data_IF_199568826827
#
_entry.id   IF_199568826827
#
_cell.length_a   1.000
_cell.length_b   1.000
_cell.length_c   1.000
_cell.angle_alpha   90.00
_cell.angle_beta   90.00
_cell.angle_gamma   90.00
#
_symmetry.space_group_name_H-M   'P 1'
#
loop_
_entity.id
_entity.type
_entity.pdbx_description
1 polymer ?
#
# COMPACT_ATOMS: atom_id res chain seq x y z
N UNK A 1 -36.34 -10.14 6.10
CA UNK A 1 -36.16 -11.96 4.89
C UNK A 1 -35.12 -11.52 3.94
N UNK A 2 -35.20 -10.05 3.26
CA UNK A 2 -34.24 -9.99 2.31
C UNK A 2 -32.19 -10.20 3.04
N UNK A 3 -32.12 -9.36 3.97
CA UNK A 3 -30.99 -9.50 4.69
C UNK A 3 -30.71 -11.30 4.83
N UNK A 4 -31.37 -12.16 5.33
CA UNK A 4 -31.73 -13.86 6.12
C UNK A 4 -31.01 -14.64 4.33
N UNK A 5 -32.22 -13.94 3.02
CA UNK A 5 -31.82 -14.42 2.16
C UNK A 5 -30.58 -14.59 1.72
N UNK A 6 -29.65 -13.00 1.88
CA UNK A 6 -28.25 -12.82 1.46
C UNK A 6 -27.71 -13.66 1.94
N UNK A 7 -27.62 -13.53 3.61
CA UNK A 7 -26.63 -14.85 4.21
C UNK A 7 -26.74 -16.03 3.65
N UNK A 8 -27.74 -16.57 3.27
CA UNK A 8 -27.86 -18.06 3.17
C UNK A 8 -27.46 -18.43 1.92
N UNK A 9 -27.52 -17.44 0.88
CA UNK A 9 -26.68 -18.14 -0.34
C UNK A 9 -25.40 -17.23 -0.72
N UNK A 10 -25.10 -16.36 0.15
CA UNK A 10 -23.64 -15.67 0.10
C UNK A 10 -23.64 -15.03 -0.45
N UNK A 11 -24.28 -13.73 -0.70
CA UNK A 11 -24.58 -12.21 -1.38
C UNK A 11 -24.42 -11.26 -0.46
N UNK A 12 -23.62 -10.18 -0.94
CA UNK A 12 -23.14 -9.36 -0.38
C UNK A 12 -24.51 -8.26 0.49
N UNK A 13 -24.09 -7.63 1.34
CA UNK A 13 -25.06 -7.37 2.29
C UNK A 13 -24.44 -5.42 2.51
N UNK A 14 -25.13 -4.53 2.19
CA UNK A 14 -24.82 -3.13 2.44
C UNK A 14 -24.90 -2.93 4.27
N UNK A 15 -25.38 -3.17 4.84
CA UNK A 15 -25.14 -3.04 6.59
C UNK A 15 -24.70 -4.15 6.94
N UNK A 16 -23.45 -4.95 6.82
CA UNK A 16 -22.92 -6.10 6.89
C UNK A 16 -22.50 -5.78 8.65
N UNK A 17 -21.66 -4.31 8.53
CA UNK A 17 -21.07 -3.75 9.66
C UNK A 17 -21.96 -3.75 11.00
N UNK A 18 -23.39 -3.53 10.48
CA UNK A 18 -24.07 -3.23 11.87
C UNK A 18 -24.93 -4.90 12.07
N UNK A 19 -25.06 -5.83 11.06
CA UNK A 19 -24.80 -7.15 11.54
C UNK A 19 -23.99 -7.62 12.46
N UNK A 20 -22.76 -7.26 12.51
CA UNK A 20 -21.27 -8.04 12.52
C UNK A 20 -21.18 -7.30 14.02
N UNK A 21 -21.62 -6.70 14.00
CA UNK A 21 -21.77 -5.95 15.38
C UNK A 21 -22.76 -6.46 16.60
N UNK A 22 -24.15 -7.00 15.61
CA UNK A 22 -25.02 -7.63 16.18
C UNK A 22 -24.32 -8.82 16.77
N UNK A 23 -23.92 -9.56 15.77
CA UNK A 23 -23.03 -11.02 16.00
C UNK A 23 -22.35 -10.87 16.77
N UNK A 24 -21.61 -10.16 17.36
CA UNK A 24 -20.61 -9.98 18.10
C UNK A 24 -21.35 -9.55 19.51
N UNK A 25 -21.92 -9.20 19.34
CA UNK A 25 -23.15 -9.17 21.01
C UNK A 25 -23.77 -10.79 21.29
N UNK A 26 -24.23 -11.19 20.70
CA UNK A 26 -24.64 -12.18 20.35
C UNK A 26 -24.44 -13.35 20.71
N UNK A 27 -23.42 -13.31 20.49
CA UNK A 27 -22.15 -14.81 20.02
C UNK A 27 -21.52 -14.73 21.10
N UNK A 28 -21.21 -13.50 22.23
CA UNK A 28 -20.56 -13.26 23.53
C UNK A 28 -20.61 -14.34 25.03
N UNK A 29 -22.19 -14.51 24.94
CA UNK A 29 -22.37 -15.16 25.72
C UNK A 29 -23.18 -16.67 25.11
N UNK A 30 -22.66 -17.56 25.37
CA UNK A 30 -23.23 -19.18 24.86
C UNK A 30 -24.62 -19.11 24.81
N UNK A 31 -25.40 -18.52 26.18
CA UNK A 31 -26.30 -19.27 26.60
C UNK A 31 -27.65 -18.73 26.06
N UNK A 32 -26.77 -16.85 24.92
CA UNK A 32 -28.35 -16.42 25.08
C UNK A 32 -28.66 -17.35 23.60
N UNK A 33 -27.53 -18.15 22.15
CA UNK A 33 -27.13 -18.46 20.98
C UNK A 33 -28.23 -19.87 21.72
N UNK A 34 -27.95 -20.71 22.65
CA UNK A 34 -28.86 -21.96 23.26
C UNK A 34 -30.09 -21.50 23.32
N UNK A 35 -30.82 -20.15 24.11
CA UNK A 35 -31.79 -20.01 24.64
C UNK A 35 -32.56 -19.96 23.13
N UNK A 36 -32.12 -19.02 22.01
CA UNK A 36 -32.80 -19.10 21.17
C UNK A 36 -32.70 -19.92 20.23
N UNK A 37 -31.78 -21.06 20.42
CA UNK A 37 -31.87 -22.51 19.34
C UNK A 37 -32.86 -23.36 19.81
N UNK A 38 -33.50 -23.11 21.27
CA UNK A 38 -34.55 -23.89 21.81
C UNK A 38 -35.28 -23.48 21.77
N UNK A 39 -36.10 -21.79 21.33
CA UNK A 39 -36.94 -21.41 21.32
C UNK A 39 -37.81 -21.78 20.65
N UNK A 40 -39.53 -22.61 20.63
CA UNK A 40 -40.10 -22.92 20.46
C UNK A 40 -41.67 -22.18 20.35
N UNK A 41 -41.60 -20.99 20.93
CA UNK A 41 -42.57 -20.27 20.96
C UNK A 41 -42.85 -19.36 19.95
N UNK A 42 -43.90 -18.30 19.99
CA UNK A 42 -44.43 -17.48 18.85
C UNK A 42 -43.73 -16.36 18.46
N UNK A 43 -43.18 -16.21 17.37
CA UNK A 43 -42.56 -15.44 16.42
C UNK A 43 -43.04 -13.33 17.00
N UNK A 44 -44.22 -13.41 16.80
CA UNK A 44 -44.51 -12.49 17.44
C UNK A 44 -44.70 -11.68 18.36
N UNK A 45 -44.42 -12.09 19.66
CA UNK A 45 -43.97 -12.18 21.08
C UNK A 45 -42.96 -11.30 21.26
N UNK A 46 -41.45 -11.81 20.15
CA UNK A 46 -40.32 -11.09 20.41
C UNK A 46 -40.32 -9.87 19.85
N UNK A 47 -39.04 -9.32 20.33
CA UNK A 47 -39.02 -7.90 19.83
C UNK A 47 -38.16 -8.28 18.77
N UNK A 48 -37.96 -6.88 17.53
CA UNK A 48 -37.52 -7.40 15.79
C UNK A 48 -36.27 -7.84 15.91
N UNK A 49 -35.53 -7.49 16.82
CA UNK A 49 -33.86 -7.73 17.08
C UNK A 49 -34.23 -9.49 17.24
N UNK A 50 -34.98 -9.83 17.96
CA UNK A 50 -34.69 -11.37 18.54
C UNK A 50 -35.59 -12.33 17.38
N UNK A 51 -36.46 -11.54 16.82
CA UNK A 51 -36.83 -12.36 15.44
C UNK A 51 -36.28 -12.66 14.75
N UNK A 52 -34.82 -11.62 14.23
CA UNK A 52 -33.97 -11.62 13.46
C UNK A 52 -32.90 -12.50 13.90
N UNK A 53 -32.46 -12.42 15.09
CA UNK A 53 -31.57 -13.51 15.38
C UNK A 53 -32.02 -15.17 15.26
N UNK A 54 -33.47 -15.48 15.83
CA UNK A 54 -34.51 -16.23 15.44
C UNK A 54 -33.87 -17.12 13.87
N UNK A 55 -34.52 -16.02 13.10
CA UNK A 55 -34.44 -16.53 11.79
C UNK A 55 -32.74 -16.56 11.51
N UNK A 56 -32.08 -15.79 11.75
CA UNK A 56 -30.23 -16.12 11.57
C UNK A 56 -29.60 -17.21 11.84
N UNK A 57 -30.04 -17.99 12.96
CA UNK A 57 -29.50 -18.87 13.60
C UNK A 57 -30.12 -20.22 13.05
N UNK A 58 -31.34 -20.21 12.08
CA UNK A 58 -32.07 -21.41 11.81
C UNK A 58 -31.40 -21.61 10.39
N UNK A 59 -30.42 -20.29 9.96
CA UNK A 59 -29.65 -20.45 9.08
C UNK A 59 -29.05 -21.97 8.79
N UNK A 60 -28.85 -22.64 7.71
CA UNK A 60 -27.74 -23.88 8.28
C UNK A 60 -26.32 -23.28 7.91
N UNK A 61 -25.63 -23.69 9.00
CA UNK A 61 -24.34 -23.36 8.77
C UNK A 61 -24.04 -21.77 9.14
N UNK A 62 -25.11 -21.23 9.53
CA UNK A 62 -25.34 -19.84 9.95
C UNK A 62 -24.27 -18.87 10.36
N UNK A 63 -23.41 -19.38 11.13
CA UNK A 63 -21.94 -19.07 11.89
C UNK A 63 -20.86 -19.25 10.74
N UNK A 64 -20.62 -20.14 10.26
CA UNK A 64 -19.54 -20.35 8.58
C UNK A 64 -19.99 -19.19 7.51
N UNK A 65 -21.38 -19.48 7.47
CA UNK A 65 -21.73 -18.23 6.06
C UNK A 65 -21.51 -17.22 6.59
N UNK A 66 -21.87 -16.07 7.76
CA UNK A 66 -21.63 -15.20 8.17
C UNK A 66 -20.47 -14.82 8.14
N UNK A 67 -19.61 -15.88 8.81
CA UNK A 67 -17.98 -15.29 9.05
C UNK A 67 -17.52 -15.52 7.05
N UNK A 68 -18.24 -16.48 5.98
CA UNK A 68 -17.57 -16.07 4.85
C UNK A 68 -17.84 -14.68 4.53
N UNK A 69 -19.28 -14.10 5.02
CA UNK A 69 -19.06 -13.03 4.36
C UNK A 69 -18.46 -11.51 4.52
N UNK A 70 -18.34 -11.80 5.75
CA UNK A 70 -17.02 -11.01 6.54
C UNK A 70 -16.00 -11.18 6.19
N UNK A 71 -15.40 -12.15 6.14
CA UNK A 71 -13.76 -12.60 5.27
C UNK A 71 -14.28 -12.12 4.00
N UNK A 72 -15.07 -11.93 2.97
CA UNK A 72 -15.17 -11.53 1.86
C UNK A 72 -15.00 -9.69 1.88
N UNK A 73 -15.52 -9.00 2.38
CA UNK A 73 -15.06 -7.81 2.71
C UNK A 73 -13.72 -7.62 3.00
N UNK A 74 -13.40 -8.08 4.23
CA UNK A 74 -12.08 -7.68 4.49
C UNK A 74 -11.12 -8.13 3.84
N UNK A 75 -11.93 -8.83 2.65
CA UNK A 75 -10.30 -9.49 1.73
C UNK A 75 -10.41 -8.81 0.89
N UNK A 76 -11.70 -8.02 0.05
CA UNK A 76 -11.63 -7.07 -1.20
C UNK A 76 -11.06 -5.58 -0.43
N UNK A 77 -11.40 -5.24 0.90
CA UNK A 77 -10.47 -4.25 1.46
C UNK A 77 -9.35 -4.51 1.70
N UNK A 78 -8.61 -5.21 1.96
CA UNK A 78 -7.26 -5.66 2.39
C UNK A 78 -6.55 -6.32 1.15
N UNK A 79 -6.74 -7.60 1.39
CA UNK A 79 -6.23 -7.97 0.24
C UNK A 79 -5.38 -7.19 -0.90
N UNK A 80 -6.51 -7.17 -1.83
CA UNK A 80 -6.72 -6.60 -2.69
C UNK A 80 -6.50 -5.21 -3.34
N UNK A 81 -6.47 -4.47 -2.00
CA UNK A 81 -5.49 -2.70 -2.01
C UNK A 81 -3.84 -3.39 -1.67
N UNK A 82 -3.50 -4.24 -1.25
CA UNK A 82 -2.27 -4.57 -0.37
C UNK A 82 -1.21 -5.15 -1.95
N UNK A 83 -1.99 -6.08 -2.37
CA UNK A 83 -1.89 -6.30 -3.70
C UNK A 83 -1.45 -5.56 -4.66
N UNK A 84 -1.60 -4.53 -4.69
CA UNK A 84 -1.99 -3.31 -5.57
C UNK A 84 -0.66 -2.62 -4.92
N UNK A 85 -0.58 -2.30 -4.08
CA UNK A 85 0.70 -1.41 -3.50
C UNK A 85 1.65 -2.10 -3.34
N UNK A 86 1.92 -3.16 -2.65
CA UNK A 86 2.98 -4.79 -3.44
C UNK A 86 3.51 -4.88 -4.41
N UNK A 87 2.66 -4.05 -5.57
CA UNK A 87 3.00 -4.43 -7.45
C UNK A 87 3.73 -3.07 -7.16
N UNK A 88 3.20 -2.30 -7.21
CA UNK A 88 4.12 -0.51 -7.08
C UNK A 88 4.65 -0.39 -6.82
N UNK A 89 5.01 -1.38 -5.55
CA UNK A 89 6.69 -1.22 -4.61
C UNK A 89 7.75 -1.59 -5.37
N UNK A 90 7.19 -3.15 -6.41
CA UNK A 90 7.93 -4.04 -6.60
C UNK A 90 8.32 -3.19 -7.98
N UNK A 91 7.38 -2.10 -8.87
CA UNK A 91 7.69 -1.28 -9.92
C UNK A 91 8.40 -0.43 -9.55
N UNK A 92 8.12 0.63 -8.74
CA UNK A 92 8.98 1.25 -7.53
C UNK A 92 10.54 1.26 -7.85
N UNK A 93 10.94 0.13 -7.18
CA UNK A 93 12.65 -0.48 -6.93
C UNK A 93 13.00 -0.60 -8.55
N UNK A 94 12.40 -1.53 -9.40
CA UNK A 94 12.77 -1.73 -10.33
C UNK A 94 13.03 -0.07 -11.76
N UNK A 95 12.00 1.15 -11.35
CA UNK A 95 11.94 2.06 -12.09
C UNK A 95 13.50 2.57 -11.60
N UNK A 96 14.14 2.91 -10.10
CA UNK A 96 14.64 3.47 -9.84
C UNK A 96 16.00 2.86 -10.06
N UNK A 97 15.97 1.45 -10.45
CA UNK A 97 17.28 0.92 -10.11
C UNK A 97 17.58 0.94 -12.22
N UNK A 98 16.64 0.67 -12.87
CA UNK A 98 16.73 1.10 -14.14
C UNK A 98 16.84 2.48 -14.94
N UNK A 99 16.45 3.51 -14.14
CA UNK A 99 16.78 4.79 -14.03
C UNK A 99 17.97 5.30 -14.88
N UNK A 100 17.91 5.25 -16.65
CA UNK A 100 19.39 6.14 -17.14
C UNK A 100 19.56 7.31 -16.86
N UNK A 101 18.92 8.30 -16.09
CA UNK A 101 18.68 9.66 -15.82
C UNK A 101 19.18 9.91 -13.82
N UNK A 102 19.19 9.16 -13.12
CA UNK A 102 19.66 9.17 -11.74
C UNK A 102 20.86 8.59 -11.79
N UNK A 103 21.49 8.11 -12.09
CA UNK A 103 22.97 8.05 -11.81
C UNK A 103 23.88 9.42 -12.55
N UNK A 104 23.57 9.79 -13.30
CA UNK A 104 24.38 11.30 -13.62
C UNK A 104 23.48 12.20 -12.83
N UNK A 105 22.21 12.32 -12.53
CA UNK A 105 22.07 13.40 -11.74
C UNK A 105 22.56 13.64 -10.60
N UNK A 106 22.99 11.91 -9.54
CA UNK A 106 23.19 11.68 -8.28
C UNK A 106 25.33 12.15 -8.94
N UNK A 107 25.93 11.91 -9.77
CA UNK A 107 27.23 11.76 -10.47
C UNK A 107 27.80 13.90 -10.10
N UNK A 108 27.08 14.51 -10.89
CA UNK A 108 26.91 15.69 -10.95
C UNK A 108 26.51 16.34 -9.62
N UNK A 109 25.71 15.87 -8.96
CA UNK A 109 24.96 16.28 -7.46
C UNK A 109 26.13 16.32 -6.77
N UNK A 110 27.04 15.29 -6.71
CA UNK A 110 28.46 14.80 -5.90
C UNK A 110 29.32 15.97 -6.44
N UNK A 111 29.47 16.04 -7.52
CA UNK A 111 30.29 16.70 -7.94
C UNK A 111 30.24 18.74 -7.66
N UNK A 112 29.01 18.94 -7.44
CA UNK A 112 28.68 20.28 -7.47
C UNK A 112 28.83 20.53 -5.88
N UNK A 113 28.19 19.46 -5.20
CA UNK A 113 28.62 19.20 -3.32
C UNK A 113 29.82 19.61 -2.82
N UNK A 114 30.66 18.76 -3.44
CA UNK A 114 32.02 18.89 -3.57
C UNK A 114 32.71 20.13 -3.66
N UNK A 115 32.24 20.49 -4.83
CA UNK A 115 33.07 22.06 -4.98
C UNK A 115 32.34 23.44 -3.66
N UNK A 116 31.38 22.69 -3.20
CA UNK A 116 30.46 24.13 -2.61
C UNK A 116 31.00 23.93 -0.64
N UNK A 117 31.49 22.19 -0.89
CA UNK A 117 31.86 22.05 0.99
C UNK A 117 33.08 21.67 1.07
N UNK A 118 34.30 22.22 -0.21
CA UNK A 118 35.41 21.80 -0.20
C UNK A 118 35.86 20.33 0.04
N UNK A 119 35.24 19.83 -0.16
CA UNK A 119 35.67 18.18 -0.17
C UNK A 119 35.75 17.34 -1.40
N UNK A 120 36.87 16.51 -1.45
CA UNK A 120 36.67 15.51 -2.93
C UNK A 120 36.35 14.50 -2.49
N UNK A 121 35.29 13.72 -2.23
CA UNK A 121 34.94 12.92 -1.88
C UNK A 121 34.38 12.01 -3.25
N UNK A 122 34.35 10.55 -3.55
CA UNK A 122 34.01 9.82 -4.63
C UNK A 122 32.85 9.28 -4.84
N UNK A 123 31.93 10.06 -3.67
CA UNK A 123 30.18 9.57 -3.85
C UNK A 123 30.11 10.70 -2.67
N UNK A 124 28.82 10.29 -2.96
CA UNK A 124 27.53 10.94 -1.31
C UNK A 124 27.24 9.53 -0.95
N UNK A 125 26.93 9.83 0.36
CA UNK A 125 26.54 8.89 1.30
C UNK A 125 24.58 9.67 1.33
N UNK A 126 23.99 8.14 1.28
CA UNK A 126 22.42 8.33 0.65
C UNK A 126 21.76 8.82 1.59
N UNK A 127 21.97 9.24 3.02
CA UNK A 127 21.52 10.10 4.03
C UNK A 127 21.75 11.63 3.93
N UNK A 128 22.68 11.65 2.48
CA UNK A 128 23.30 13.08 2.57
C UNK A 128 22.41 13.67 1.34
N UNK A 129 21.59 12.90 0.82
CA UNK A 129 21.56 13.21 -1.12
C UNK A 129 20.73 14.92 -0.92
N UNK A 130 19.93 14.75 -0.16
CA UNK A 130 18.72 15.88 0.49
C UNK A 130 19.51 17.23 1.00
N UNK A 131 20.57 17.05 1.95
CA UNK A 131 21.01 18.04 2.44
C UNK A 131 21.82 18.81 1.56
N UNK A 132 22.58 17.82 0.49
CA UNK A 132 23.63 18.13 -0.59
C UNK A 132 22.74 19.05 -1.60
N UNK A 133 21.47 18.65 -1.85
CA UNK A 133 20.67 19.73 -2.78
C UNK A 133 20.51 20.47 -2.10
N UNK A 134 20.16 20.78 -1.04
CA UNK A 134 20.09 22.11 -0.03
C UNK A 134 21.07 23.24 0.09
N UNK A 135 21.93 22.83 0.37
CA UNK A 135 23.52 23.18 0.22
C UNK A 135 23.55 24.54 -0.04
N UNK A 136 23.65 25.64 0.19
CA UNK A 136 24.22 26.92 -0.58
C UNK A 136 25.05 27.26 -1.18
N UNK A 137 25.42 27.47 -2.20
CA UNK A 137 26.39 27.79 -3.02
C UNK A 137 27.25 29.36 -2.61
N UNK A 138 28.13 29.52 -3.34
CA UNK A 138 28.98 31.24 -2.97
C UNK A 138 27.80 32.68 -2.60
N UNK A 139 26.68 32.23 -3.43
CA UNK A 139 25.44 32.75 -3.44
C UNK A 139 24.18 32.33 -2.73
N UNK A 140 23.69 33.11 -1.24
CA UNK A 140 23.33 32.52 -0.62
C UNK A 140 21.58 32.29 -0.87
N UNK A 141 21.37 33.06 -2.17
CA UNK A 141 20.11 32.70 -2.71
C UNK A 141 20.06 31.65 -3.95
N UNK A 142 21.37 30.78 -3.81
CA UNK A 142 21.21 29.69 -4.86
C UNK A 142 21.98 28.60 -4.00
N UNK A 143 21.11 27.73 -4.33
CA UNK A 143 21.05 26.33 -3.59
C UNK A 143 22.18 25.50 -4.75
N UNK A 144 22.62 24.13 -4.48
CA UNK A 144 23.48 23.13 -5.02
C UNK A 144 22.30 22.77 -6.08
N UNK A 145 21.16 22.37 -5.75
CA UNK A 145 19.93 21.86 -6.34
C UNK A 145 19.74 22.84 -8.08
N UNK A 146 19.87 24.16 -7.57
CA UNK A 146 19.04 25.39 -8.75
C UNK A 146 20.97 25.09 -9.64
N UNK A 147 21.80 24.73 -9.26
CA UNK A 147 23.26 24.67 -9.97
C UNK A 147 22.99 23.47 -10.84
N UNK A 148 22.72 23.00 -10.35
CA UNK A 148 22.38 20.96 -11.18
C UNK A 148 21.22 21.66 -11.79
N UNK A 149 20.68 21.86 -11.95
CA UNK A 149 19.58 22.16 -12.99
C UNK A 149 19.54 22.92 -13.74
N UNK A 150 20.38 24.10 -13.64
CA UNK A 150 21.18 25.33 -14.21
C UNK A 150 21.90 24.36 -15.70
N UNK A 151 22.66 23.38 -14.78
CA UNK A 151 24.03 22.70 -15.64
C UNK A 151 23.42 21.58 -16.59
N UNK A 152 22.25 21.05 -15.91
CA UNK A 152 21.68 20.14 -16.42
C UNK A 152 20.55 20.46 -17.73
N UNK A 153 20.42 22.03 -18.02
CA UNK A 153 19.81 22.69 -18.73
C UNK A 153 20.39 23.34 -19.88
N UNK A 154 21.53 23.03 -19.83
CA UNK A 154 22.69 23.52 -20.87
C UNK A 154 23.28 22.28 -21.23
N UNK A 155 23.58 21.45 -20.67
CA UNK A 155 24.10 20.09 -21.12
C UNK A 155 23.45 19.52 -21.66
N UNK A 156 22.24 18.83 -20.66
CA UNK A 156 21.50 17.72 -21.26
C UNK A 156 19.81 17.78 -20.63
N UNK A 157 19.37 18.54 -21.29
CA UNK A 157 17.76 19.46 -20.89
C UNK A 157 16.68 17.83 -20.35
N UNK A 158 16.71 16.72 -20.94
CA UNK A 158 15.84 15.50 -20.83
C UNK A 158 16.26 15.18 -19.58
N UNK A 159 17.26 14.97 -18.88
CA UNK A 159 17.68 14.77 -17.07
C UNK A 159 16.67 15.56 -16.46
N UNK A 160 15.90 16.83 -16.57
CA UNK A 160 15.54 17.34 -16.03
C UNK A 160 13.75 16.92 -15.62
N UNK A 161 13.60 15.73 -16.73
CA UNK A 161 12.68 15.02 -16.48
C UNK A 161 12.20 13.58 -16.12
N UNK A 162 13.36 13.34 -15.04
CA UNK A 162 13.62 12.20 -13.91
C UNK A 162 12.58 12.60 -12.68
N UNK A 163 11.85 13.80 -12.68
CA UNK A 163 11.02 13.89 -11.59
C UNK A 163 9.51 13.55 -12.58
N UNK A 164 9.45 13.46 -13.25
CA UNK A 164 8.28 13.07 -13.88
C UNK A 164 7.86 11.54 -14.05
N UNK A 165 9.32 10.88 -14.54
CA UNK A 165 9.23 10.08 -14.95
C UNK A 165 8.79 9.22 -13.34
N UNK A 166 9.62 9.24 -12.28
CA UNK A 166 9.80 8.76 -11.43
C UNK A 166 8.96 9.14 -10.02
N UNK A 167 8.29 10.44 -10.08
CA UNK A 167 7.99 10.98 -8.83
C UNK A 167 6.10 10.43 -8.92
N UNK A 168 5.34 10.20 -9.96
CA UNK A 168 4.14 9.68 -10.11
C UNK A 168 3.85 8.56 -9.46
N UNK A 169 4.88 7.29 -9.16
CA UNK A 169 4.54 6.22 -8.93
C UNK A 169 5.00 6.62 -6.91
N UNK A 170 6.21 7.09 -7.11
CA UNK A 170 6.90 7.42 -5.86
C UNK A 170 5.89 7.57 -4.86
N UNK A 171 4.74 8.76 -5.25
CA UNK A 171 3.94 9.28 -4.50
C UNK A 171 2.54 8.62 -3.84
N UNK A 172 2.89 6.89 -4.56
CA UNK A 172 1.76 6.23 -4.48
C UNK A 172 2.77 5.08 -3.24
N UNK A 173 3.81 5.24 -3.07
CA UNK A 173 4.60 4.39 -2.06
C UNK A 173 5.10 4.44 -0.99
N UNK A 174 6.10 5.92 -1.14
CA UNK A 174 6.99 6.43 -0.44
C UNK A 174 6.78 6.23 1.05
N UNK A 175 5.48 6.20 1.58
CA UNK A 175 5.16 5.88 2.75
C UNK A 175 4.80 4.57 3.31
N UNK A 176 4.80 3.76 2.01
CA UNK A 176 3.67 2.02 2.27
C UNK A 176 5.14 1.62 3.46
N UNK A 177 4.85 0.67 4.24
CA UNK A 177 5.42 -0.22 4.87
C UNK A 177 5.30 -1.74 4.56
N UNK A 178 6.32 -2.38 4.09
CA UNK A 178 5.64 -3.62 3.24
C UNK A 178 6.17 -4.81 4.37
N UNK A 179 6.80 -4.62 4.97
CA UNK A 179 6.59 -5.60 6.62
C UNK A 179 5.02 -5.26 7.50
N UNK A 180 4.43 -4.39 7.49
CA UNK A 180 3.43 -4.40 8.17
C UNK A 180 2.72 -4.80 7.20
N UNK A 181 2.65 -4.98 6.19
CA UNK A 181 1.05 -5.40 4.90
C UNK A 181 1.34 -6.65 5.37
N UNK A 182 2.94 -7.58 5.12
CA UNK A 182 2.64 -8.75 5.54
C UNK A 182 2.04 -9.18 6.93
N UNK A 183 2.11 -8.62 7.38
CA UNK A 183 1.80 -8.84 9.10
C UNK A 183 0.82 -8.99 9.38
N UNK A 184 -0.17 -7.89 9.16
CA UNK A 184 -0.93 -7.77 9.12
C UNK A 184 -2.13 -8.72 7.83
N UNK A 185 -1.91 -9.03 7.08
CA UNK A 185 -2.13 -10.07 5.74
C UNK A 185 -1.91 -11.36 6.49
N UNK A 186 -1.07 -11.35 7.30
CA UNK A 186 -1.09 -13.35 8.09
C UNK A 186 -2.29 -13.13 8.88
N UNK A 187 -3.07 -12.26 9.04
CA UNK A 187 -4.05 -12.50 10.30
C UNK A 187 -4.77 -12.94 9.37
N UNK A 188 -5.26 -12.22 8.72
CA UNK A 188 -6.55 -12.61 7.65
C UNK A 188 -6.31 -13.92 6.62
N UNK A 189 -4.98 -14.19 6.27
CA UNK A 189 -4.92 -15.29 5.90
C UNK A 189 -4.89 -16.68 7.09
N UNK A 190 -4.51 -16.45 8.20
CA UNK A 190 -4.91 -17.43 9.17
C UNK A 190 -6.60 -17.88 9.32
N UNK A 191 -7.22 -16.50 9.27
CA UNK A 191 -8.91 -16.94 9.50
C UNK A 191 -9.45 -16.95 8.19
N UNK A 192 -8.23 -16.90 6.86
CA UNK A 192 -9.26 -17.76 5.66
C UNK A 192 -8.83 -18.87 5.65
N UNK A 193 -7.62 -19.62 5.95
CA UNK A 193 -7.35 -20.48 6.04
C UNK A 193 -8.67 -21.71 7.29
N UNK A 194 -8.61 -21.27 7.85
CA UNK A 194 -9.65 -21.73 9.24
C UNK A 194 -11.16 -22.19 8.64
N UNK A 195 -11.33 -20.87 7.98
CA UNK A 195 -12.73 -21.14 6.95
C UNK A 195 -12.50 -22.13 6.28
N UNK A 196 -11.62 -21.98 5.57
CA UNK A 196 -11.72 -23.02 4.63
C UNK A 196 -11.96 -24.32 4.88
N UNK A 197 -10.89 -24.96 5.71
CA UNK A 197 -10.45 -25.75 6.76
C UNK A 197 -12.57 -26.13 7.06
N UNK A 198 -12.78 -25.46 7.80
CA UNK A 198 -14.26 -25.52 8.25
C UNK A 198 -14.93 -25.83 7.43
N UNK A 199 -15.16 -25.38 6.40
CA UNK A 199 -16.07 -25.61 4.44
C UNK A 199 -15.75 -26.97 4.34
N UNK A 200 -14.42 -27.56 4.45
CA UNK A 200 -14.17 -28.98 4.03
C UNK A 200 -14.92 -29.77 4.83
N UNK A 201 -14.50 -29.66 6.49
CA UNK A 201 -15.49 -30.46 7.49
C UNK A 201 -16.83 -30.66 7.22
N UNK A 202 -17.50 -29.38 6.57
CA UNK A 202 -18.85 -29.70 6.17
C UNK A 202 -18.97 -30.64 5.29
N UNK A 203 -18.58 -31.01 4.59
CA UNK A 203 -18.74 -32.09 3.58
C UNK A 203 -19.85 -31.70 2.38
N UNK A 204 -20.88 -31.30 2.92
CA UNK A 204 -22.23 -31.64 1.88
C UNK A 204 -22.22 -29.84 1.48
N UNK A 205 -21.08 -30.00 0.39
CA UNK A 205 -21.24 -28.53 -0.28
C UNK A 205 -22.86 -28.18 -1.12
N UNK A 206 -23.46 -29.18 -0.98
CA UNK A 206 -24.54 -28.60 -1.55
C UNK A 206 -25.48 -27.52 -0.83
N UNK A 207 -24.53 -27.02 0.21
CA UNK A 207 -25.77 -26.76 1.40
C UNK A 207 -24.47 -24.90 1.41
N UNK A 208 -23.53 -25.15 0.74
CA UNK A 208 -22.43 -24.01 0.90
C UNK A 208 -23.13 -23.40 -0.75
N UNK A 209 -23.03 -21.80 -0.55
CA UNK A 209 -23.39 -21.10 -1.91
C UNK A 209 -21.71 -20.96 -2.30
N UNK A 210 -22.41 -21.27 -3.85
CA UNK A 210 -21.28 -21.66 -5.01
C UNK A 210 -20.22 -20.22 -4.79
N UNK A 211 -20.61 -18.93 -4.24
CA UNK A 211 -19.72 -17.65 -4.25
C UNK A 211 -18.87 -17.83 -3.29
N UNK A 212 -19.08 -18.56 -2.14
CA UNK A 212 -17.75 -18.84 -0.81
C UNK A 212 -16.45 -19.88 -1.59
N UNK A 213 -17.32 -20.62 -2.27
CA UNK A 213 -16.29 -22.14 -2.77
C UNK A 213 -15.34 -21.20 -3.97
N UNK A 214 -16.27 -20.68 -5.18
CA UNK A 214 -15.41 -19.72 -5.89
C UNK A 214 -14.88 -18.61 -4.71
N UNK A 215 -14.69 -17.80 -4.56
CA UNK A 215 -14.00 -16.63 -3.03
C UNK A 215 -12.60 -17.96 -2.76
N UNK A 216 -12.78 -19.04 -1.65
CA UNK A 216 -12.10 -19.46 -1.21
C UNK A 216 -10.60 -19.76 -2.26
N UNK A 217 -11.46 -20.18 -3.84
CA UNK A 217 -10.59 -20.66 -4.84
C UNK A 217 -9.70 -19.26 -5.13
N UNK A 218 -10.29 -18.11 -5.86
CA UNK A 218 -9.77 -17.08 -6.01
C UNK A 218 -8.93 -16.75 -4.97
N UNK A 219 -9.36 -15.95 -3.96
CA UNK A 219 -8.27 -15.34 -2.49
C UNK A 219 -7.22 -16.22 -2.32
N UNK A 220 -6.81 -17.58 -2.60
CA UNK A 220 -6.24 -18.95 -2.55
C UNK A 220 -5.07 -18.25 -3.23
N UNK A 221 -5.25 -18.18 -5.01
CA UNK A 221 -4.63 -17.61 -5.37
C UNK A 221 -4.26 -16.58 -5.98
N UNK A 222 -4.75 -15.86 -5.04
CA UNK A 222 -4.27 -14.56 -4.50
C UNK A 222 -3.15 -14.46 -3.26
N UNK A 223 -3.33 -15.00 -2.74
CA UNK A 223 -2.27 -15.31 -0.99
C UNK A 223 -1.01 -15.93 -1.81
N UNK A 224 -1.54 -17.24 -2.59
CA UNK A 224 -0.34 -17.64 -2.76
C UNK A 224 0.62 -16.90 -3.81
N UNK A 225 -0.30 -15.83 -4.50
CA UNK A 225 0.77 -14.79 -5.46
C UNK A 225 1.61 -13.79 -4.50
N UNK A 226 0.71 -13.67 -3.80
CA UNK A 226 1.14 -12.53 -2.58
C UNK A 226 2.55 -12.85 -2.19
N UNK A 227 2.73 -14.01 -1.66
CA UNK A 227 3.31 -14.37 -0.20
C UNK A 227 4.64 -14.73 -1.78
N UNK A 228 4.70 -15.05 -2.58
CA UNK A 228 5.59 -15.33 -3.57
C UNK A 228 6.45 -13.97 -3.82
N UNK A 229 5.28 -12.79 -4.10
CA UNK A 229 6.53 -11.50 -4.04
C UNK A 229 6.98 -10.98 -2.64
N UNK A 230 6.62 -11.24 -1.42
CA UNK A 230 7.59 -11.04 -0.48
C UNK A 230 9.17 -11.18 -0.68
N UNK A 231 9.57 -12.21 -0.95
CA UNK A 231 11.24 -12.83 -1.47
C UNK A 231 11.40 -11.67 -2.19
N UNK A 232 10.46 -11.20 -3.58
CA UNK A 232 11.14 -10.31 -4.70
C UNK A 232 11.19 -8.86 -3.99
N UNK A 233 10.39 -9.07 -3.28
CA UNK A 233 10.83 -7.12 -2.52
C UNK A 233 11.58 -7.08 -1.93
N UNK A 234 11.62 -8.25 -0.98
CA UNK A 234 13.22 -8.48 0.09
C UNK A 234 14.60 -8.18 -0.74
N UNK A 235 14.47 -8.99 -1.80
CA UNK A 235 15.74 -8.96 -2.92
C UNK A 235 15.69 -7.69 -3.19
N UNK A 236 14.59 -7.01 -4.26
CA UNK A 236 14.57 -5.79 -4.28
C UNK A 236 15.17 -4.64 -3.69
N UNK A 237 15.02 -4.62 -2.29
CA UNK A 237 15.17 -3.89 -1.21
C UNK A 237 17.10 -3.80 -0.71
N UNK A 238 17.20 -5.20 -0.75
CA UNK A 238 18.91 -5.53 -1.03
C UNK A 238 19.50 -5.30 -2.12
N UNK A 239 19.18 -5.30 -3.36
CA UNK A 239 19.41 -4.57 -4.49
C UNK A 239 19.40 -3.29 -4.64
N UNK A 240 18.74 -2.58 -3.76
CA UNK A 240 18.55 -0.77 -3.94
C UNK A 240 19.84 -0.46 -2.39
N UNK A 241 19.83 -1.41 -1.53
CA UNK A 241 21.21 -1.40 -0.67
C UNK A 241 22.64 -1.42 -0.88
N UNK A 242 22.72 -2.49 -2.17
CA UNK A 242 23.53 -2.50 -2.77
C UNK A 242 23.83 -1.33 -3.92
N UNK A 243 22.93 -0.77 -4.56
CA UNK A 243 22.84 0.08 -5.39
C UNK A 243 23.51 1.22 -5.06
N UNK A 244 22.56 1.88 -3.84
CA UNK A 244 23.11 2.88 -3.17
C UNK A 244 24.33 2.81 -2.33
N UNK A 245 25.10 2.16 -2.07
CA UNK A 245 26.09 1.64 -1.35
C UNK A 245 25.84 1.67 0.00
N UNK A 246 24.59 1.96 0.57
CA UNK A 246 24.20 1.93 1.71
C UNK A 246 23.53 0.61 2.51
N UNK A 247 24.52 0.07 3.45
CA UNK A 247 24.16 -1.52 3.76
C UNK A 247 22.84 -1.35 4.88
N UNK A 248 22.27 -0.36 5.46
CA UNK A 248 21.30 0.08 6.39
C UNK A 248 20.35 0.77 5.79
N UNK A 249 20.38 0.60 4.11
CA UNK A 249 19.28 1.37 3.71
C UNK A 249 17.97 0.68 3.80
N UNK A 250 16.63 1.42 4.14
CA UNK A 250 15.68 0.24 3.93
C UNK A 250 14.85 0.65 2.78
N UNK A 251 13.51 0.02 2.46
CA UNK A 251 13.09 0.43 1.08
C UNK A 251 12.15 1.47 1.48
N UNK A 252 11.81 1.86 2.79
CA UNK A 252 11.00 3.29 2.93
C UNK A 252 11.73 4.45 3.48
N UNK A 253 13.18 4.09 3.33
CA UNK A 253 14.45 5.54 3.01
C UNK A 253 14.60 5.46 1.74
N UNK A 254 14.81 4.88 1.39
CA UNK A 254 14.79 4.36 -0.29
C UNK A 254 14.10 5.60 -1.55
N UNK A 255 12.56 4.41 -0.60
CA UNK A 255 11.30 5.63 -1.72
C UNK A 255 11.24 7.06 -1.19
N UNK A 256 10.90 7.07 -0.19
CA UNK A 256 10.95 8.31 0.74
C UNK A 256 11.98 9.41 -0.23
N UNK A 257 13.55 9.33 0.13
CA UNK A 257 14.30 9.77 -0.09
C UNK A 257 14.76 10.40 -1.72
N UNK A 258 14.34 9.15 -2.42
CA UNK A 258 14.26 9.47 -4.25
C UNK A 258 12.88 10.26 -4.28
N UNK A 259 11.75 10.37 -3.49
CA UNK A 259 10.77 10.92 -3.66
C UNK A 259 11.02 12.75 -3.84
N UNK A 260 11.64 12.84 -2.63
CA UNK A 260 12.26 14.26 -1.73
C UNK A 260 13.38 14.55 -2.71
N UNK A 261 13.95 13.81 -3.79
CA UNK A 261 15.27 14.19 -4.41
C UNK A 261 14.36 14.84 -5.48
N UNK A 262 13.41 13.94 -6.35
CA UNK A 262 12.60 14.89 -6.94
C UNK A 262 11.99 15.69 -7.30
N UNK A 263 11.20 15.86 -5.94
CA UNK A 263 10.26 17.10 -5.27
C UNK A 263 11.46 18.48 -5.96
N UNK A 264 12.64 18.20 -4.80
CA UNK A 264 13.62 19.30 -4.88
C UNK A 264 14.28 20.05 -6.47
N UNK A 265 14.40 18.87 -7.41
CA UNK A 265 14.87 18.94 -8.54
C UNK A 265 13.42 20.12 -9.32
N UNK A 266 12.26 19.48 -9.15
CA UNK A 266 11.35 20.29 -9.54
C UNK A 266 10.78 21.81 -9.00
N UNK A 267 11.66 21.52 -7.94
CA UNK A 267 11.16 22.79 -7.70
C UNK A 267 12.16 23.79 -7.78
N UNK A 268 13.61 23.67 -7.98
CA UNK A 268 15.13 24.26 -8.26
C UNK A 268 14.49 24.60 -9.73
N UNK A 269 14.15 23.35 -10.92
CA UNK A 269 13.80 24.15 -12.22
C UNK A 269 12.73 25.00 -12.08
N UNK A 270 12.03 24.60 -11.58
CA UNK A 270 10.89 26.21 -11.27
C UNK A 270 11.32 27.57 -10.90
N UNK A 271 12.36 27.06 -9.49
CA UNK A 271 12.40 28.70 -9.35
C UNK A 271 13.59 29.17 -10.45
N UNK A 272 14.47 28.50 -11.39
CA UNK A 272 15.76 28.94 -11.91
C UNK A 272 14.11 29.92 -13.00
N UNK A 273 13.64 29.18 -13.72
CA UNK A 273 12.53 29.74 -14.50
C UNK A 273 12.18 31.09 -14.19
N UNK A 274 11.20 30.75 -12.99
CA UNK A 274 10.52 32.06 -12.36
C UNK A 274 12.09 33.15 -12.25
N UNK A 275 13.08 32.88 -12.18
CA UNK A 275 13.96 33.97 -11.94
C UNK A 275 14.77 34.57 -13.20
N UNK A 276 15.17 33.88 -14.18
CA UNK A 276 15.30 34.33 -15.92
C UNK A 276 13.93 35.53 -15.80
N UNK A 277 12.74 34.56 -15.63
CA UNK A 277 11.71 35.74 -16.40
C UNK A 277 12.15 37.00 -15.54
N UNK A 278 12.15 36.96 -14.16
CA UNK A 278 12.09 38.00 -13.59
C UNK A 278 12.98 39.28 -14.24
N UNK A 279 14.14 39.03 -14.06
CA UNK A 279 15.89 39.35 -14.76
C UNK A 279 15.22 39.86 -16.40
N UNK A 280 14.67 39.31 -16.90
CA UNK A 280 14.32 39.64 -18.32
C UNK A 280 13.10 40.77 -18.34
N UNK A 281 12.12 40.43 -17.37
CA UNK A 281 11.01 41.76 -17.14
C UNK A 281 12.01 43.49 -16.78
N UNK A 282 12.77 43.01 -16.02
CA UNK A 282 13.44 44.16 -15.13
C UNK A 282 14.51 44.73 -16.67
N UNK A 283 14.65 44.25 -17.18
CA UNK A 283 16.08 44.50 -17.81
C UNK A 283 14.80 45.03 -18.91
N UNK A 284 13.73 45.14 -19.50
CA UNK A 284 12.62 45.42 -20.23
C UNK A 284 12.23 46.74 -19.83
N UNK A 285 12.21 47.51 -18.69
CA UNK A 285 11.28 48.57 -17.52
C UNK A 285 12.70 49.55 -17.62
#
# INVERSE_FOLDING_TARGET
DHIISSIDNGKPIECLDRIRQIYKHFTRNPKDVEKFSTYAGPLDVLKRAEQFLMRFIRIRHYNFKFQCLCLSEDLQSQLDVSMIKIHNLLEAIEQIRHSSKLPGMLHLLCLLFNSVSGKNARGLDFSSIISALQSKTTKPTITVSNVLCMQYEEIKPDYLQLPDELQPLLKTVETVKYKQIYQDLHSLYQRFTKLKQDMEQIGDTSTIPSTFIAMFQQYGQKFDTLFAKEEDIEQGEKALAIYFCDKNLTLEMCLSTISQFCDKIRQAHQQNLEQRKRFEQEQKR
#
